data_IF_484836327868
#
_entry.id   IF_484836327868
#
_cell.length_a   1.000
_cell.length_b   1.000
_cell.length_c   1.000
_cell.angle_alpha   90.00
_cell.angle_beta   90.00
_cell.angle_gamma   90.00
#
_symmetry.space_group_name_H-M   'P 1'
#
loop_
_entity.id
_entity.type
_entity.pdbx_description
1 polymer ?
#
# COMPACT_ATOMS: atom_id res chain seq x y z
N UNK A 1 4.94 21.33 -25.02
CA UNK A 1 4.88 21.07 -23.51
C UNK A 1 6.03 19.69 -24.53
N UNK A 2 7.17 19.43 -23.83
CA UNK A 2 7.96 18.69 -24.38
C UNK A 2 8.05 17.74 -23.34
N UNK A 3 8.55 16.38 -23.24
CA UNK A 3 8.30 14.94 -22.39
C UNK A 3 8.96 15.64 -20.98
N UNK A 4 9.96 16.20 -20.89
CA UNK A 4 10.86 16.54 -19.97
C UNK A 4 9.89 17.45 -18.76
N UNK A 5 9.58 18.63 -19.75
CA UNK A 5 8.08 19.43 -19.02
C UNK A 5 7.14 18.68 -18.79
N UNK A 6 6.51 17.85 -19.42
CA UNK A 6 5.38 17.43 -18.76
C UNK A 6 5.94 16.12 -17.81
N UNK A 7 7.05 15.36 -17.43
CA UNK A 7 7.48 14.95 -16.27
C UNK A 7 7.59 15.68 -15.34
N UNK A 8 7.83 16.76 -15.11
CA UNK A 8 7.88 17.77 -13.79
C UNK A 8 6.45 18.08 -13.39
N UNK A 9 5.89 18.07 -14.54
CA UNK A 9 4.04 18.58 -13.93
C UNK A 9 3.57 17.10 -13.57
N UNK A 10 3.89 16.45 -14.52
CA UNK A 10 3.16 15.23 -13.86
C UNK A 10 3.76 14.74 -12.01
N UNK A 11 5.40 14.74 -12.10
CA UNK A 11 5.45 14.69 -10.92
C UNK A 11 5.15 15.37 -9.83
N UNK A 12 4.64 17.14 -10.00
CA UNK A 12 4.09 18.08 -8.91
C UNK A 12 2.51 17.93 -8.68
N UNK A 13 1.99 17.00 -9.91
CA UNK A 13 0.52 17.00 -9.95
C UNK A 13 0.41 15.65 -9.03
N UNK A 14 0.93 14.57 -8.79
CA UNK A 14 0.82 13.58 -8.29
C UNK A 14 1.63 13.62 -6.61
N UNK A 15 0.54 13.40 -5.49
CA UNK A 15 0.25 13.98 -4.47
C UNK A 15 -0.06 12.69 -3.55
N UNK A 16 -0.34 13.04 -2.44
CA UNK A 16 -0.76 11.98 -1.73
C UNK A 16 -2.26 11.16 -2.19
N UNK A 17 -3.26 11.62 -2.77
CA UNK A 17 -3.96 11.28 -3.28
C UNK A 17 -4.35 10.62 -4.52
N UNK A 18 -4.47 9.64 -4.90
CA UNK A 18 -4.43 8.93 -6.20
C UNK A 18 -5.05 9.32 -7.41
N UNK A 19 -4.12 9.50 -8.71
CA UNK A 19 -4.58 10.31 -9.43
C UNK A 19 -4.44 9.44 -10.50
N UNK A 20 -5.70 8.90 -11.14
CA UNK A 20 -6.10 8.28 -12.31
C UNK A 20 -4.79 8.43 -13.61
N UNK A 21 -4.11 7.34 -14.17
CA UNK A 21 -3.75 8.21 -15.37
C UNK A 21 -4.12 7.88 -16.82
N UNK A 22 -5.54 8.20 -16.75
CA UNK A 22 -6.58 8.26 -17.51
C UNK A 22 -6.87 9.72 -17.50
N UNK A 23 -6.74 10.52 -16.03
CA UNK A 23 -7.30 11.85 -16.12
C UNK A 23 -5.74 12.69 -16.07
N UNK A 24 -4.57 11.88 -16.00
CA UNK A 24 -3.37 13.22 -16.96
C UNK A 24 -3.26 12.79 -18.06
N UNK A 25 -3.46 11.61 -18.35
CA UNK A 25 -3.19 11.59 -19.99
C UNK A 25 -4.30 12.78 -20.65
N UNK A 26 -5.78 12.92 -20.41
CA UNK A 26 -6.33 14.20 -20.14
C UNK A 26 -5.79 15.39 -19.94
N UNK A 27 -5.73 15.63 -18.60
CA UNK A 27 -4.97 16.43 -18.47
C UNK A 27 -3.61 17.36 -19.47
N UNK A 28 -2.81 16.61 -19.68
CA UNK A 28 -1.42 16.93 -20.96
C UNK A 28 -1.79 16.45 -22.26
N UNK A 29 -3.04 16.33 -22.22
CA UNK A 29 -2.94 16.18 -23.57
C UNK A 29 -2.43 14.58 -24.46
N UNK A 30 -1.73 13.57 -23.78
CA UNK A 30 -1.26 12.45 -24.79
C UNK A 30 -2.31 11.57 -24.12
N UNK A 31 -1.64 10.04 -24.76
CA UNK A 31 -2.32 9.03 -24.69
C UNK A 31 -2.00 8.26 -22.79
N UNK A 32 -2.83 7.35 -22.44
CA UNK A 32 -2.46 6.90 -21.22
C UNK A 32 -1.11 6.24 -21.63
N UNK A 33 -1.05 5.41 -22.80
CA UNK A 33 0.59 5.03 -22.58
C UNK A 33 1.19 6.03 -22.72
N UNK A 34 1.67 7.01 -22.73
CA UNK A 34 2.88 7.78 -22.70
C UNK A 34 3.28 8.34 -21.25
N UNK A 35 1.95 8.67 -20.59
CA UNK A 35 1.66 8.63 -19.16
C UNK A 35 2.15 7.93 -18.54
N UNK A 36 2.08 6.41 -18.77
CA UNK A 36 2.96 5.24 -17.92
C UNK A 36 4.56 5.14 -18.26
N UNK A 37 5.17 5.49 -18.92
CA UNK A 37 5.90 5.86 -20.19
C UNK A 37 6.63 6.59 -18.79
N UNK A 38 6.02 8.30 -18.71
CA UNK A 38 6.82 9.02 -17.98
C UNK A 38 6.95 8.88 -16.69
N UNK A 39 6.02 8.18 -15.99
CA UNK A 39 6.01 7.58 -15.04
C UNK A 39 7.38 6.62 -14.60
N UNK A 40 7.24 6.17 -15.85
CA UNK A 40 8.54 4.70 -15.49
C UNK A 40 10.12 5.51 -15.41
N UNK A 41 10.10 6.60 -16.33
CA UNK A 41 10.75 7.06 -16.30
C UNK A 41 11.33 8.13 -15.33
N UNK A 42 10.25 8.84 -14.57
CA UNK A 42 10.46 9.33 -13.28
C UNK A 42 10.96 8.75 -12.07
N UNK A 43 10.02 7.47 -11.88
CA UNK A 43 10.86 6.31 -11.24
C UNK A 43 12.53 6.16 -11.25
N UNK A 44 12.81 5.88 -12.74
CA UNK A 44 13.80 4.98 -13.03
C UNK A 44 15.16 6.87 -12.39
N UNK A 45 14.74 7.86 -12.78
CA UNK A 45 14.96 9.18 -11.86
C UNK A 45 15.22 9.69 -10.69
N UNK A 46 14.62 8.73 -9.66
CA UNK A 46 14.56 8.29 -8.18
C UNK A 46 13.10 9.11 -7.32
N UNK A 47 11.92 9.40 -8.64
CA UNK A 47 11.05 9.91 -8.00
C UNK A 47 10.08 8.65 -7.38
N UNK A 48 9.40 9.11 -6.23
CA UNK A 48 8.87 8.03 -5.90
C UNK A 48 7.24 7.73 -5.65
N UNK A 49 7.11 7.07 -6.66
CA UNK A 49 5.19 7.34 -6.88
C UNK A 49 4.90 6.24 -7.55
N UNK A 50 4.42 5.93 -6.56
CA UNK A 50 3.56 4.29 -6.27
C UNK A 50 2.08 4.03 -7.50
N UNK A 51 2.18 3.01 -7.54
CA UNK A 51 0.85 2.37 -8.40
C UNK A 51 -0.26 1.80 -7.58
N UNK A 52 -1.36 2.60 -7.56
CA UNK A 52 -2.49 1.44 -6.78
C UNK A 52 -3.47 1.39 -8.02
N UNK A 53 -4.82 0.76 -7.06
CA UNK A 53 -6.07 0.21 -8.33
C UNK A 53 -6.28 1.65 -8.25
N UNK A 54 -6.54 2.77 -7.90
CA UNK A 54 -7.12 3.75 -8.36
C UNK A 54 -6.44 4.87 -8.59
N UNK A 55 -4.85 4.93 -9.32
CA UNK A 55 -3.98 5.59 -10.03
C UNK A 55 -2.93 6.07 -9.20
N UNK A 56 -1.94 6.75 -9.49
CA UNK A 56 -0.73 7.21 -8.91
C UNK A 56 -0.94 8.20 -7.99
N UNK A 57 0.22 7.70 -6.80
CA UNK A 57 -0.06 8.59 -5.35
C UNK A 57 1.81 9.16 -5.65
N UNK A 58 2.33 10.30 -4.83
CA UNK A 58 3.56 10.20 -4.22
C UNK A 58 3.81 9.61 -3.43
N UNK A 59 4.82 8.74 -3.28
CA UNK A 59 5.58 7.93 -2.38
C UNK A 59 6.27 8.78 -1.30
N UNK A 60 6.36 8.13 -0.11
CA UNK A 60 6.90 9.68 1.27
C UNK A 60 8.34 9.05 0.80
N UNK A 61 8.98 10.45 0.63
CA UNK A 61 10.46 10.55 0.48
C UNK A 61 10.89 9.94 2.02
N UNK A 62 11.88 9.59 1.99
CA UNK A 62 12.91 9.35 3.14
C UNK A 62 12.35 8.01 4.33
N UNK A 63 11.35 7.53 3.86
CA UNK A 63 10.36 6.36 4.33
C UNK A 63 10.76 5.00 3.96
N UNK A 64 11.01 4.17 4.74
CA UNK A 64 11.69 2.79 4.46
C UNK A 64 10.32 1.85 4.75
N UNK A 65 10.20 1.09 3.93
CA UNK A 65 9.08 -0.20 3.37
C UNK A 65 9.11 -1.95 4.06
N UNK A 66 8.59 -2.18 4.42
CA UNK A 66 8.47 -3.45 4.95
C UNK A 66 6.93 -4.02 4.77
N UNK A 67 7.22 -5.24 4.06
CA UNK A 67 5.58 -6.25 3.67
C UNK A 67 5.96 -7.22 4.69
N UNK A 68 4.21 -7.32 5.41
CA UNK A 68 4.24 -8.28 6.40
C UNK A 68 3.13 -8.90 6.48
N UNK A 69 3.56 -10.54 6.12
CA UNK A 69 2.38 -11.47 6.01
C UNK A 69 1.94 -11.90 7.52
N UNK A 70 0.73 -11.50 7.69
CA UNK A 70 -0.31 -11.66 8.41
C UNK A 70 -1.59 -12.50 8.52
N UNK A 71 -2.08 -12.91 9.74
CA UNK A 71 -3.53 -14.01 9.88
C UNK A 71 -4.21 -13.27 11.09
N UNK A 72 -5.24 -12.72 10.89
CA UNK A 72 -6.34 -12.55 12.00
C UNK A 72 -7.38 -12.64 11.65
N UNK A 73 -8.72 -12.35 12.87
CA UNK A 73 -9.99 -12.48 12.55
C UNK A 73 -10.26 -11.10 12.17
N UNK A 74 -11.39 -11.16 11.28
CA UNK A 74 -12.10 -9.56 10.88
C UNK A 74 -12.31 -8.72 12.62
N UNK A 75 -12.75 -9.36 13.29
CA UNK A 75 -12.94 -8.49 14.68
C UNK A 75 -11.56 -7.43 14.80
N UNK A 76 -10.17 -8.46 14.56
CA UNK A 76 -9.34 -7.76 14.52
C UNK A 76 -8.53 -6.74 13.78
N UNK A 77 -9.09 -6.66 12.31
CA UNK A 77 -8.45 -5.67 11.81
C UNK A 77 -8.44 -4.33 12.22
N UNK A 78 -9.38 -3.66 12.95
CA UNK A 78 -9.20 -2.42 13.64
C UNK A 78 -7.91 -2.23 14.28
N UNK A 79 -7.92 -2.97 15.14
CA UNK A 79 -6.54 -3.34 16.11
C UNK A 79 -5.29 -3.64 15.50
N UNK A 80 -5.45 -4.62 14.21
CA UNK A 80 -4.30 -4.24 13.39
C UNK A 80 -3.91 -2.40 12.68
N UNK A 81 -4.79 -2.29 11.90
CA UNK A 81 -4.54 -1.02 11.76
C UNK A 81 -3.87 -0.04 12.32
N UNK A 82 -4.58 0.38 13.71
CA UNK A 82 -4.27 0.99 14.98
C UNK A 82 -2.98 0.53 15.43
N UNK A 83 -2.41 -1.00 15.27
CA UNK A 83 -1.48 -1.00 15.68
C UNK A 83 -0.30 -0.63 14.87
N UNK A 84 0.33 -0.09 13.46
CA UNK A 84 0.77 0.38 12.73
C UNK A 84 0.43 1.68 13.09
N UNK A 85 -0.76 2.28 12.87
CA UNK A 85 -0.61 4.14 12.73
C UNK A 85 -0.45 4.62 13.87
N UNK A 86 -0.06 3.73 15.10
CA UNK A 86 -0.27 4.83 16.41
C UNK A 86 1.61 4.50 16.73
N UNK A 87 2.21 4.30 15.78
CA UNK A 87 3.81 3.90 16.05
C UNK A 87 4.30 5.08 14.48
N UNK A 88 3.10 6.04 14.10
CA UNK A 88 3.42 6.79 12.78
C UNK A 88 3.90 6.11 11.59
N UNK A 89 3.57 4.36 11.48
CA UNK A 89 3.62 3.70 10.26
C UNK A 89 1.86 4.49 9.53
N UNK A 90 2.57 3.81 8.20
CA UNK A 90 1.48 3.83 7.68
C UNK A 90 0.89 2.43 6.56
N UNK A 91 -0.08 1.84 6.66
CA UNK A 91 -0.42 1.00 5.23
C UNK A 91 -0.86 1.29 4.48
N UNK A 92 -0.10 1.15 3.75
CA UNK A 92 0.40 1.69 1.96
C UNK A 92 -1.17 0.76 1.42
N UNK A 93 -1.05 -0.37 1.56
CA UNK A 93 -1.76 -1.59 0.47
C UNK A 93 -2.23 -2.71 1.90
N UNK A 94 -3.16 -3.43 0.84
CA UNK A 94 -3.79 -5.17 1.38
C UNK A 94 -3.48 -5.49 -0.06
N UNK A 95 -2.17 -7.01 0.12
CA UNK A 95 -2.53 -7.38 -0.81
C UNK A 95 -2.84 -9.05 -0.41
N UNK A 96 -3.14 -10.32 -1.48
CA UNK A 96 -2.97 -11.60 -0.80
C UNK A 96 -3.15 -12.01 -2.29
N UNK A 97 -2.40 -13.84 -2.13
CA UNK A 97 -2.04 -14.36 -3.51
C UNK A 97 -3.45 -15.23 -3.43
N UNK A 98 -4.16 -14.91 -4.80
CA UNK A 98 -5.16 -15.63 -4.88
C UNK A 98 -4.88 -16.89 -6.30
N UNK A 99 -4.92 -18.52 -5.81
CA UNK A 99 -4.67 -19.64 -7.19
C UNK A 99 -5.24 -19.00 -8.13
N UNK A 100 -6.14 -18.98 -8.41
CA UNK A 100 -6.90 -18.20 -10.24
C UNK A 100 -6.53 -16.93 -10.50
N UNK A 101 -6.39 -16.22 -9.51
CA UNK A 101 -6.25 -14.71 -9.69
C UNK A 101 -4.99 -13.83 -10.03
N UNK A 102 -4.22 -14.66 -9.27
CA UNK A 102 -2.77 -14.02 -9.03
C UNK A 102 -2.65 -13.17 -7.62
N UNK A 103 -1.95 -12.18 -7.94
CA UNK A 103 -2.02 -10.91 -7.12
C UNK A 103 -3.10 -10.35 -6.87
N UNK A 104 -3.77 -9.98 -5.84
CA UNK A 104 -5.10 -8.84 -5.42
C UNK A 104 -4.29 -7.73 -4.98
N UNK A 105 -3.96 -6.64 -4.89
CA UNK A 105 -3.73 -5.62 -4.40
C UNK A 105 -4.87 -4.42 -4.07
N UNK A 106 -4.97 -3.93 -2.92
CA UNK A 106 -5.80 -2.86 -2.58
C UNK A 106 -5.04 -1.73 -2.18
N UNK A 107 -5.19 -0.40 -2.65
CA UNK A 107 -4.51 0.66 -2.00
C UNK A 107 -5.52 0.99 -0.59
N UNK A 108 -4.37 0.84 0.47
CA UNK A 108 -5.31 1.62 1.81
C UNK A 108 -5.02 2.92 2.00
N UNK A 109 -3.56 3.41 2.32
CA UNK A 109 -3.06 4.67 2.40
C UNK A 109 -3.62 5.37 4.20
N UNK A 110 -3.81 4.18 4.90
CA UNK A 110 -4.01 4.50 6.59
C UNK A 110 -3.06 4.84 7.29
N UNK A 111 -2.76 5.91 7.97
CA UNK A 111 -1.49 6.52 8.47
C UNK A 111 -2.20 7.04 10.07
N UNK A 112 -3.17 6.72 10.16
CA UNK A 112 -4.07 7.52 11.62
C UNK A 112 -5.50 6.54 12.04
N UNK A 113 -5.77 6.84 13.20
CA UNK A 113 -6.84 5.90 13.65
C UNK A 113 -8.22 6.41 13.12
N UNK A 114 -7.77 8.19 12.66
CA UNK A 114 -9.13 8.41 12.19
C UNK A 114 -9.17 7.70 10.59
N UNK A 115 -8.68 7.09 9.75
CA UNK A 115 -8.76 7.13 8.41
C UNK A 115 -9.01 5.12 8.64
N UNK A 116 -8.38 4.44 9.58
CA UNK A 116 -8.31 3.02 10.03
C UNK A 116 -10.22 3.49 10.17
N UNK A 117 -10.68 3.80 11.17
CA UNK A 117 -12.50 3.90 11.85
C UNK A 117 -12.93 4.19 10.50
N UNK A 118 -12.31 5.06 9.67
CA UNK A 118 -13.21 5.50 8.16
C UNK A 118 -13.27 4.21 7.36
N UNK A 119 -12.28 4.04 6.84
CA UNK A 119 -12.26 2.19 6.57
C UNK A 119 -13.20 1.26 6.96
N UNK A 120 -13.20 1.05 8.24
CA UNK A 120 -13.27 -0.04 8.84
C UNK A 120 -15.59 0.42 8.74
N UNK A 121 -15.84 1.68 8.68
CA UNK A 121 -16.98 1.89 8.52
C UNK A 121 -17.80 1.59 7.06
N UNK A 122 -17.19 1.39 6.51
CA UNK A 122 -17.32 1.37 4.92
C UNK A 122 -17.05 -0.23 4.52
N UNK A 123 -16.59 -0.84 5.40
CA UNK A 123 -16.91 -2.45 5.32
C UNK A 123 -17.88 -2.41 6.07
N UNK A 124 -17.89 -2.41 7.54
CA UNK A 124 -18.67 -2.73 8.36
C UNK A 124 -20.98 -2.37 7.68
N UNK A 125 -20.51 -1.59 7.15
CA UNK A 125 -21.78 -0.91 6.14
C UNK A 125 -22.29 -1.86 4.84
N UNK A 126 -21.46 -2.99 4.54
CA UNK A 126 -21.86 -4.48 4.06
C UNK A 126 -21.56 -3.96 2.14
N UNK A 127 -21.01 -2.66 1.36
CA UNK A 127 -20.71 -2.71 1.00
C UNK A 127 -19.17 -3.10 -0.14
N UNK A 128 -18.47 -3.81 1.07
CA UNK A 128 -17.80 -4.27 0.64
C UNK A 128 -17.40 -5.55 1.58
N UNK A 129 -16.35 -6.84 1.36
CA UNK A 129 -15.75 -7.42 2.27
C UNK A 129 -14.32 -7.17 2.38
N UNK A 130 -13.96 -7.56 3.42
CA UNK A 130 -11.95 -7.59 3.36
C UNK A 130 -11.40 -9.21 2.32
N UNK A 131 -10.38 -7.87 1.86
CA UNK A 131 -9.42 -8.86 0.49
C UNK A 131 -9.35 -10.18 1.07
N UNK A 132 -8.89 -10.09 2.24
CA UNK A 132 -8.60 -11.48 3.30
C UNK A 132 -8.98 -12.94 3.36
N UNK A 133 -10.67 -12.27 3.15
CA UNK A 133 -11.66 -13.81 3.36
C UNK A 133 -11.91 -14.35 1.29
N UNK A 134 -10.99 -13.86 0.96
CA UNK A 134 -10.76 -15.14 -0.24
C UNK A 134 -9.41 -15.95 0.21
N UNK A 135 -8.80 -15.97 0.90
CA UNK A 135 -7.25 -16.38 1.43
C UNK A 135 -7.70 -17.00 2.55
N UNK A 136 -8.61 -17.11 3.30
CA UNK A 136 -8.51 -17.80 4.68
C UNK A 136 -8.11 -16.64 5.76
N UNK A 137 -8.17 -15.18 5.66
CA UNK A 137 -7.49 -14.43 6.53
C UNK A 137 -6.42 -14.37 6.16
N UNK A 138 -5.31 -15.30 5.53
CA UNK A 138 -4.08 -14.45 5.15
C UNK A 138 -4.21 -13.26 4.35
N UNK A 139 -3.16 -12.17 4.47
CA UNK A 139 -2.79 -11.44 3.68
C UNK A 139 -1.79 -10.69 4.13
N UNK A 140 -1.23 -9.70 2.90
CA UNK A 140 0.30 -8.80 3.38
C UNK A 140 -0.30 -7.07 3.11
N UNK A 141 0.32 -6.94 4.13
CA UNK A 141 0.91 -5.63 4.44
C UNK A 141 2.01 -4.84 3.71
N UNK A 142 2.02 -4.31 2.60
CA UNK A 142 2.95 -3.18 2.54
C UNK A 142 2.56 -1.78 3.39
N UNK A 143 3.81 -2.01 4.20
CA UNK A 143 3.75 -0.85 5.64
C UNK A 143 4.82 0.20 5.37
N UNK A 144 5.07 1.67 5.47
CA UNK A 144 6.13 2.24 5.22
C UNK A 144 5.77 3.36 6.41
N UNK A 145 7.06 3.59 7.01
CA UNK A 145 7.48 4.06 8.19
C UNK A 145 8.66 5.42 7.93
N UNK A 146 8.50 6.29 8.99
CA UNK A 146 9.89 7.04 8.90
C UNK A 146 11.03 6.50 9.03
N UNK A 147 11.43 5.07 9.60
CA UNK A 147 12.32 4.29 9.84
C UNK A 147 12.21 2.74 9.96
N UNK A 148 13.60 2.12 9.87
CA UNK A 148 13.71 0.72 10.40
C UNK A 148 13.07 0.29 11.37
N UNK A 149 13.80 0.84 12.73
CA UNK A 149 13.61 1.27 14.08
C UNK A 149 11.44 1.02 14.25
N UNK A 150 10.97 1.99 13.53
CA UNK A 150 9.66 2.21 13.74
C UNK A 150 9.22 0.95 13.44
N UNK A 151 9.66 0.33 11.90
CA UNK A 151 9.17 -0.38 11.42
C UNK A 151 9.64 -1.95 12.05
N UNK A 152 10.59 -2.07 13.00
CA UNK A 152 10.75 -3.27 14.02
C UNK A 152 9.94 -3.36 15.50
N UNK A 153 9.48 -1.88 15.48
CA UNK A 153 8.22 -1.45 16.75
C UNK A 153 6.84 -2.77 16.19
N UNK A 154 6.80 -1.73 15.44
CA UNK A 154 5.47 -2.18 14.79
C UNK A 154 5.39 -3.86 14.34
N UNK A 155 6.02 -4.23 14.06
CA UNK A 155 6.74 -5.61 13.98
C UNK A 155 6.17 -6.58 15.00
N UNK A 156 6.99 -6.05 16.04
CA UNK A 156 6.81 -6.30 17.62
C UNK A 156 5.57 -6.27 18.18
N UNK A 157 4.62 -5.59 17.83
CA UNK A 157 3.50 -5.54 18.14
C UNK A 157 2.01 -6.26 17.50
N UNK A 158 2.63 -6.42 15.84
CA UNK A 158 1.93 -7.50 15.30
C UNK A 158 2.29 -9.04 15.91
N UNK A 159 3.38 -9.40 15.85
CA UNK A 159 4.05 -10.14 16.57
C UNK A 159 2.90 -10.73 18.08
N UNK A 160 3.21 -9.77 18.83
CA UNK A 160 2.32 -9.80 20.32
C UNK A 160 1.38 -9.94 20.72
N UNK A 161 0.70 -9.57 19.19
CA UNK A 161 -0.54 -9.61 19.22
C UNK A 161 -1.29 -11.18 18.68
N UNK A 162 0.09 -11.90 17.95
CA UNK A 162 -0.42 -13.30 17.34
C UNK A 162 -0.63 -13.09 16.28
N UNK A 163 -0.66 -11.64 15.32
CA UNK A 163 -1.59 -11.49 13.78
C UNK A 163 0.38 -11.88 12.68
N UNK A 164 1.23 -11.98 13.04
CA UNK A 164 2.08 -12.33 12.42
C UNK A 164 2.69 -13.45 11.95
N UNK A 165 2.69 -13.90 10.54
CA UNK A 165 2.82 -15.03 10.17
C UNK A 165 4.20 -14.84 9.78
N UNK A 166 4.85 -15.85 10.60
CA UNK A 166 6.67 -15.90 10.71
C UNK A 166 7.00 -16.94 9.60
N UNK A 167 7.55 -16.52 8.91
CA UNK A 167 8.28 -17.68 7.48
C UNK A 167 8.93 -19.11 8.42
N UNK A 168 8.61 -20.12 8.51
CA UNK A 168 9.26 -20.91 8.16
C UNK A 168 10.61 -21.04 7.70
N UNK A 169 11.71 -20.77 8.84
CA UNK A 169 12.62 -21.06 8.45
C UNK A 169 13.24 -22.63 7.55
N UNK A 170 13.32 -22.55 6.26
CA UNK A 170 14.06 -23.88 5.43
C UNK A 170 14.53 -24.58 6.71
N UNK A 171 15.03 -25.19 7.20
CA UNK A 171 15.69 -25.91 8.14
C UNK A 171 16.41 -26.64 6.87
N UNK A 172 17.32 -26.40 5.91
CA UNK A 172 18.08 -27.27 5.15
C UNK A 172 19.20 -28.17 5.71
N UNK A 173 18.26 -29.76 5.31
CA UNK A 173 18.62 -30.43 5.38
C UNK A 173 19.89 -30.73 4.98
N UNK A 174 21.00 -30.85 6.39
CA UNK A 174 21.80 -31.89 5.96
C UNK A 174 22.24 -32.88 5.23
#
# INVERSE_FOLDING_TARGET
MNGEERRKKIASRIGSEPVPAARLAEEFGVSRQVIVQDVALLRAEGTDILSTNRGYVAGRKGVHTRVFKVRHSDEDTERELFAVADEGGCVENVFVHHKVYGTLTAYMGIDSRLKARKFMEKIKSGKSALLKNVTSGYHYHTVSAESEEVLDIIEGKLRAFGFLVERKEDTAQK
#
